data_IF_807433896167
#
_entry.id   IF_807433896167
#
_cell.length_a   1.000
_cell.length_b   1.000
_cell.length_c   1.000
_cell.angle_alpha   90.00
_cell.angle_beta   90.00
_cell.angle_gamma   90.00
#
_symmetry.space_group_name_H-M   'P 1'
#
loop_
_entity.id
_entity.type
_entity.pdbx_description
1 polymer ?
#
# COMPACT_ATOMS: atom_id res chain seq x y z
N UNK A 1 -17.24 63.00 9.26
CA UNK A 1 -15.90 63.33 9.66
C UNK A 1 -15.12 62.57 10.90
N UNK A 2 -13.95 62.43 10.73
CA UNK A 2 -12.82 61.68 11.77
C UNK A 2 -13.58 60.35 12.21
N UNK A 3 -12.84 59.46 12.73
CA UNK A 3 -11.22 59.33 12.72
C UNK A 3 -10.98 58.01 13.01
N UNK A 4 -9.61 57.23 13.37
CA UNK A 4 -9.06 56.28 13.66
C UNK A 4 -9.23 54.86 13.08
N UNK A 5 -8.03 53.84 12.58
CA UNK A 5 -6.84 53.40 13.25
C UNK A 5 -6.65 52.20 14.34
N UNK A 6 -6.30 51.25 14.24
CA UNK A 6 -5.23 50.65 13.37
C UNK A 6 -5.57 48.98 13.36
N UNK A 7 -4.94 47.80 12.73
CA UNK A 7 -3.61 47.86 11.85
C UNK A 7 -3.28 46.37 11.63
N UNK A 8 -2.18 45.85 10.77
CA UNK A 8 -1.72 44.63 10.97
C UNK A 8 -0.74 44.31 10.10
N UNK A 9 0.23 43.46 10.62
CA UNK A 9 1.69 43.37 10.18
C UNK A 9 2.21 42.67 9.02
N UNK A 10 3.42 43.20 8.14
CA UNK A 10 3.46 42.78 7.00
C UNK A 10 5.55 41.98 8.00
N UNK A 11 5.48 40.53 7.81
CA UNK A 11 6.77 40.07 7.81
C UNK A 11 8.00 39.51 6.83
N UNK A 12 8.90 40.19 6.43
CA UNK A 12 9.35 39.87 5.59
C UNK A 12 11.09 39.31 6.13
N UNK A 13 11.36 38.24 5.38
CA UNK A 13 12.61 37.57 5.78
C UNK A 13 13.30 37.38 4.62
N UNK A 14 13.82 37.76 3.59
CA UNK A 14 14.88 38.05 2.31
C UNK A 14 16.34 37.22 2.93
N UNK A 15 16.97 36.34 2.45
CA UNK A 15 17.68 35.98 2.52
C UNK A 15 18.40 35.01 0.74
N UNK A 16 19.19 35.97 0.52
CA UNK A 16 19.97 35.48 -1.08
C UNK A 16 20.71 34.99 -0.32
N UNK A 17 21.86 34.09 -1.71
CA UNK A 17 22.80 34.61 -2.38
C UNK A 17 23.28 33.28 -3.42
N UNK A 18 23.51 33.36 -4.38
CA UNK A 18 24.66 32.47 -5.77
C UNK A 18 24.85 31.51 -5.18
N UNK A 19 24.66 30.81 -6.77
CA UNK A 19 24.74 31.24 -7.74
C UNK A 19 24.55 30.51 -9.41
N UNK A 20 24.22 31.21 -10.57
CA UNK A 20 25.18 30.72 -12.09
C UNK A 20 26.42 30.74 -11.93
N UNK A 21 26.61 29.87 -12.87
CA UNK A 21 28.41 30.01 -13.65
C UNK A 21 28.03 29.57 -15.04
N UNK A 22 27.83 30.49 -16.05
CA UNK A 22 27.92 30.72 -17.20
C UNK A 22 29.09 31.06 -18.28
N UNK A 23 29.46 30.80 -19.69
CA UNK A 23 30.63 30.96 -20.14
C UNK A 23 31.32 30.38 -19.54
N UNK A 24 32.46 29.57 -20.79
CA UNK A 24 33.00 30.17 -22.34
C UNK A 24 32.45 29.26 -22.78
N UNK A 25 32.53 29.68 -24.01
CA UNK A 25 33.12 29.16 -25.61
C UNK A 25 34.62 29.12 -25.90
N UNK A 26 34.99 28.42 -26.11
CA UNK A 26 36.81 28.77 -26.89
C UNK A 26 37.07 27.31 -27.84
N UNK A 27 37.23 27.84 -29.06
CA UNK A 27 37.65 26.60 -30.52
C UNK A 27 38.23 25.44 -30.01
N UNK A 28 38.75 25.00 -31.86
CA UNK A 28 40.14 24.11 -32.01
C UNK A 28 40.22 23.41 -31.12
N UNK A 29 40.92 22.07 -31.32
CA UNK A 29 41.61 21.64 -32.47
C UNK A 29 41.46 20.20 -32.31
N UNK A 30 42.06 18.87 -33.97
CA UNK A 30 42.17 18.20 -33.97
C UNK A 30 43.57 17.62 -34.03
N UNK A 31 43.48 16.39 -33.24
CA UNK A 31 45.26 15.73 -33.64
C UNK A 31 44.64 14.18 -33.29
N UNK A 32 45.30 13.10 -33.97
CA UNK A 32 45.46 11.87 -33.97
C UNK A 32 46.65 12.03 -32.28
N UNK A 33 46.41 10.74 -31.19
CA UNK A 33 47.51 9.74 -31.22
C UNK A 33 47.16 8.08 -31.00
N UNK A 34 48.09 7.41 -31.78
CA UNK A 34 48.15 5.85 -31.45
C UNK A 34 48.90 5.77 -29.96
N UNK A 35 48.26 4.84 -28.94
CA UNK A 35 48.74 4.57 -27.46
C UNK A 35 48.50 3.35 -26.93
N UNK A 36 50.03 2.47 -27.89
CA UNK A 36 49.74 0.94 -27.11
C UNK A 36 50.92 1.16 -25.92
N UNK A 37 50.63 0.18 -25.06
CA UNK A 37 51.67 -0.66 -23.97
C UNK A 37 51.05 -0.46 -22.68
N UNK A 38 50.63 -2.15 -21.92
CA UNK A 38 51.46 -3.60 -22.49
C UNK A 38 52.27 -3.42 -21.59
N UNK A 39 52.39 -3.79 -20.24
CA UNK A 39 53.47 -4.87 -19.16
C UNK A 39 53.18 -4.92 -18.07
N UNK A 40 52.70 -6.23 -17.73
CA UNK A 40 53.51 -6.89 -16.40
C UNK A 40 53.89 -5.92 -14.93
N UNK A 41 53.79 -6.47 -13.54
CA UNK A 41 54.39 -7.28 -13.22
C UNK A 41 54.20 -8.25 -12.00
N UNK A 42 54.66 -9.12 -11.36
CA UNK A 42 54.01 -9.71 -9.94
C UNK A 42 54.71 -9.26 -9.02
N UNK A 43 54.33 -9.31 -8.24
CA UNK A 43 54.89 -9.55 -6.53
C UNK A 43 53.66 -10.12 -5.26
N UNK A 44 53.41 -11.42 -4.58
CA UNK A 44 54.46 -12.27 -4.03
C UNK A 44 54.20 -11.49 -2.51
N UNK A 45 53.22 -12.42 -2.17
CA UNK A 45 53.35 -14.05 -0.97
C UNK A 45 54.51 -12.94 0.09
N UNK A 46 53.37 -12.63 1.21
CA UNK A 46 54.14 -13.38 2.71
C UNK A 46 53.81 -12.61 4.02
N UNK A 47 53.55 -13.83 4.60
CA UNK A 47 53.46 -14.03 6.07
C UNK A 47 52.66 -13.77 7.15
N UNK A 48 52.19 -14.53 7.88
CA UNK A 48 52.16 -14.51 9.68
C UNK A 48 52.46 -13.28 10.56
N UNK A 49 51.31 -13.26 11.66
CA UNK A 49 51.39 -13.16 12.57
C UNK A 49 50.13 -13.00 13.50
N UNK A 50 50.00 -14.64 14.59
CA UNK A 50 49.14 -14.24 15.85
C UNK A 50 50.07 -13.83 17.22
N UNK A 51 49.23 -12.73 17.55
CA UNK A 51 49.60 -13.00 18.84
C UNK A 51 48.68 -12.45 19.51
N UNK A 52 48.48 -12.53 20.90
CA UNK A 52 46.99 -12.42 21.53
C UNK A 52 47.17 -11.04 22.87
N UNK A 53 45.49 -11.10 23.35
CA UNK A 53 46.01 -10.35 24.60
C UNK A 53 45.93 -8.96 25.31
N UNK A 54 45.84 -7.88 25.61
CA UNK A 54 45.43 -6.71 26.77
C UNK A 54 44.63 -6.49 27.35
N UNK A 55 44.24 -6.59 28.61
CA UNK A 55 42.90 -5.94 28.65
C UNK A 55 43.07 -4.41 28.74
N UNK A 56 41.77 -3.63 28.92
CA UNK A 56 42.29 -2.35 29.03
C UNK A 56 40.30 -1.87 29.85
N UNK A 57 40.42 -1.49 31.09
CA UNK A 57 39.25 -1.07 31.97
C UNK A 57 38.94 0.36 31.64
N UNK A 58 38.07 0.80 31.41
CA UNK A 58 37.00 1.85 32.15
C UNK A 58 35.78 1.59 32.29
N UNK A 59 35.19 1.69 33.09
CA UNK A 59 34.73 2.70 34.23
C UNK A 59 33.42 4.00 33.92
N UNK A 60 33.23 3.77 34.46
CA UNK A 60 31.63 4.75 34.56
C UNK A 60 30.36 4.33 35.60
N UNK A 61 29.46 5.54 35.49
CA UNK A 61 28.77 5.77 37.15
C UNK A 61 27.56 4.31 37.12
N UNK A 62 27.32 4.97 38.42
CA UNK A 62 26.17 3.86 38.93
C UNK A 62 24.74 4.68 38.70
N UNK A 63 23.83 3.49 37.91
CA UNK A 63 22.62 3.97 38.17
C UNK A 63 21.66 3.40 39.14
N UNK A 64 20.83 4.55 39.51
CA UNK A 64 19.96 4.61 40.72
C UNK A 64 18.48 3.79 40.59
N UNK A 65 18.71 2.92 41.26
CA UNK A 65 17.37 2.58 42.06
C UNK A 65 15.63 2.79 41.26
N UNK A 66 15.34 1.53 40.84
CA UNK A 66 14.56 0.76 40.58
C UNK A 66 13.79 0.37 41.56
N UNK A 67 12.47 1.02 41.83
CA UNK A 67 11.83 0.05 42.87
C UNK A 67 11.50 -1.32 42.51
N UNK A 68 11.37 -2.35 43.56
CA UNK A 68 10.65 -3.83 43.62
C UNK A 68 9.29 -3.72 42.56
N UNK A 69 9.31 -4.93 42.13
CA UNK A 69 8.21 -5.10 41.28
C UNK A 69 7.02 -5.82 42.27
N UNK A 70 6.17 -5.30 42.30
CA UNK A 70 4.68 -5.68 43.50
C UNK A 70 4.30 -6.77 42.35
N UNK A 71 4.55 -8.40 42.64
CA UNK A 71 3.40 -8.95 42.32
C UNK A 71 1.93 -9.30 42.87
N UNK A 72 0.89 -8.29 42.21
CA UNK A 72 -0.14 -8.35 42.68
C UNK A 72 -0.78 -9.65 42.16
N UNK A 73 -1.73 -10.65 43.12
CA UNK A 73 -2.39 -11.61 43.14
C UNK A 73 -3.73 -11.56 43.10
N UNK A 74 -4.45 -11.00 41.93
CA UNK A 74 -6.19 -10.78 41.93
C UNK A 74 -6.96 -12.09 41.80
N UNK A 75 -7.53 -12.43 43.12
CA UNK A 75 -8.67 -13.45 42.74
C UNK A 75 -9.59 -12.84 42.07
N UNK A 76 -9.94 -13.90 41.34
CA UNK A 76 -10.75 -13.89 40.40
C UNK A 76 -12.15 -14.34 41.17
N UNK A 77 -13.46 -13.27 41.48
CA UNK A 77 -14.65 -13.42 41.88
C UNK A 77 -15.41 -14.51 40.61
N UNK A 78 -15.43 -14.93 41.02
CA UNK A 78 -16.84 -15.59 39.83
C UNK A 78 -18.04 -14.90 40.14
N UNK A 79 -18.60 -14.01 39.31
CA UNK A 79 -20.00 -13.20 39.19
C UNK A 79 -21.06 -14.58 38.39
N UNK A 80 -21.37 -14.89 39.56
CA UNK A 80 -22.66 -15.66 38.35
C UNK A 80 -23.56 -15.20 37.64
N UNK A 81 -23.53 -14.55 36.82
CA UNK A 81 -24.78 -13.79 35.81
C UNK A 81 -25.92 -14.87 35.42
N UNK A 82 -26.82 -14.17 36.41
CA UNK A 82 -28.38 -15.09 36.46
C UNK A 82 -28.56 -15.09 34.97
N UNK A 83 -29.40 -15.99 34.89
CA UNK A 83 -30.02 -16.75 32.87
C UNK A 83 -31.11 -15.81 33.01
N UNK A 84 -31.34 -15.02 31.67
CA UNK A 84 -32.62 -14.49 31.80
C UNK A 84 -33.28 -15.48 31.26
N UNK A 85 -34.71 -15.55 31.66
CA UNK A 85 -35.81 -16.34 30.86
C UNK A 85 -35.89 -16.11 29.88
N UNK A 86 -36.34 -17.28 29.15
CA UNK A 86 -36.98 -18.11 27.92
C UNK A 86 -37.94 -16.68 27.21
N UNK A 87 -37.58 -16.23 26.45
CA UNK A 87 -38.56 -15.62 25.91
C UNK A 87 -39.62 -16.33 24.67
N UNK A 88 -41.34 -15.61 24.96
CA UNK A 88 -41.83 -16.90 24.25
C UNK A 88 -42.07 -16.35 22.58
N UNK A 89 -42.20 -17.11 21.97
CA UNK A 89 -42.40 -17.20 20.56
C UNK A 89 -43.90 -16.49 19.99
N UNK A 90 -43.27 -14.99 20.46
CA UNK A 90 -44.37 -13.59 19.59
C UNK A 90 -43.71 -12.98 18.54
N UNK A 91 -44.79 -12.98 17.52
CA UNK A 91 -44.72 -12.13 16.31
C UNK A 91 -43.89 -11.28 16.28
N UNK A 92 -42.82 -11.26 15.43
CA UNK A 92 -42.29 -9.88 14.39
C UNK A 92 -42.92 -9.18 13.86
N UNK A 93 -42.82 -7.61 14.25
CA UNK A 93 -43.78 -6.46 13.74
C UNK A 93 -43.32 -6.38 12.31
N UNK A 94 -43.79 -6.67 11.20
CA UNK A 94 -42.80 -6.13 10.00
C UNK A 94 -43.06 -5.00 9.29
N UNK A 95 -42.73 -3.74 9.94
CA UNK A 95 -42.53 -2.38 9.75
C UNK A 95 -41.21 -2.22 9.62
N UNK A 96 -40.33 -2.80 9.56
CA UNK A 96 -38.68 -3.02 8.83
C UNK A 96 -38.90 -2.16 7.69
N UNK A 97 -38.05 -0.88 7.37
CA UNK A 97 -37.67 -0.17 5.96
C UNK A 97 -37.29 -2.05 5.22
N UNK A 98 -37.99 -1.92 3.77
CA UNK A 98 -37.40 -2.69 2.37
C UNK A 98 -36.04 -2.37 2.44
N UNK A 99 -35.12 -3.23 3.19
CA UNK A 99 -34.18 -3.57 2.58
C UNK A 99 -33.96 -4.72 1.60
N UNK A 100 -34.19 -4.07 0.31
CA UNK A 100 -34.20 -5.16 -0.90
C UNK A 100 -33.34 -6.21 -0.69
N UNK A 101 -33.86 -7.27 -1.26
CA UNK A 101 -32.72 -8.46 -1.30
C UNK A 101 -30.59 -8.17 -1.66
N UNK A 102 -29.89 -8.17 -1.11
CA UNK A 102 -28.54 -7.93 -1.09
C UNK A 102 -28.57 -8.38 -2.22
N UNK A 103 -28.08 -7.23 -3.65
CA UNK A 103 -28.14 -7.22 -4.77
C UNK A 103 -26.94 -8.66 -4.92
N UNK A 104 -27.41 -9.52 -6.18
CA UNK A 104 -26.00 -10.94 -6.39
C UNK A 104 -24.64 -10.07 -6.41
N UNK A 105 -23.37 -10.76 -5.56
CA UNK A 105 -22.21 -9.72 -6.08
C UNK A 105 -22.29 -9.87 -7.89
N UNK A 106 -21.79 -8.54 -7.72
CA UNK A 106 -21.48 -8.32 -9.31
C UNK A 106 -19.83 -8.58 -10.27
N UNK A 107 -20.97 -10.50 -10.89
CA UNK A 107 -20.09 -11.28 -11.40
C UNK A 107 -19.32 -10.92 -12.40
N UNK A 108 -19.55 -9.72 -13.16
CA UNK A 108 -18.85 -9.75 -14.50
C UNK A 108 -17.82 -8.63 -14.34
N UNK A 109 -16.47 -8.70 -14.89
CA UNK A 109 -15.49 -7.56 -14.74
C UNK A 109 -15.98 -6.21 -15.81
N UNK A 110 -17.45 -6.11 -16.68
CA UNK A 110 -17.86 -5.72 -17.30
C UNK A 110 -18.72 -4.47 -16.60
N UNK A 111 -19.37 -4.96 -15.68
CA UNK A 111 -20.41 -4.06 -15.06
C UNK A 111 -19.92 -2.50 -14.42
N UNK A 112 -18.34 -2.73 -13.85
CA UNK A 112 -17.80 -1.39 -13.27
C UNK A 112 -16.61 -1.35 -13.85
N UNK A 113 -17.11 -0.60 -14.81
CA UNK A 113 -15.68 0.35 -16.15
C UNK A 113 -15.36 1.69 -14.64
N UNK A 114 -13.98 1.54 -14.63
CA UNK A 114 -13.08 2.45 -14.23
C UNK A 114 -12.57 3.41 -15.08
N UNK A 115 -12.47 4.68 -15.05
CA UNK A 115 -11.70 5.52 -16.53
C UNK A 115 -10.30 5.02 -16.27
N UNK A 116 -10.16 4.51 -17.52
CA UNK A 116 -8.29 4.59 -17.67
C UNK A 116 -7.40 5.57 -17.19
N UNK A 117 -7.77 6.71 -17.45
CA UNK A 117 -7.19 7.82 -17.13
C UNK A 117 -5.94 7.85 -17.96
N UNK A 118 -4.43 8.21 -17.38
CA UNK A 118 -3.46 8.48 -17.73
C UNK A 118 -2.69 6.68 -17.84
N UNK A 119 -3.33 5.64 -17.66
CA UNK A 119 -2.81 4.33 -18.05
C UNK A 119 -2.80 4.54 -19.37
N UNK A 120 -1.41 3.71 -19.84
CA UNK A 120 -1.32 2.97 -21.29
C UNK A 120 -1.67 1.64 -20.78
N UNK A 121 -2.56 1.38 -21.74
CA UNK A 121 -3.23 0.19 -22.29
C UNK A 121 -1.95 -0.98 -22.79
N UNK A 122 -2.25 -2.29 -22.57
CA UNK A 122 -2.20 -3.25 -23.24
C UNK A 122 -3.00 -3.83 -24.37
N UNK A 123 -2.61 -4.49 -25.27
CA UNK A 123 -3.68 -5.08 -26.26
C UNK A 123 -4.79 -6.15 -25.22
N UNK A 124 -6.07 -6.47 -25.66
CA UNK A 124 -7.26 -6.91 -24.54
C UNK A 124 -6.19 -9.09 -24.60
N UNK A 125 -5.90 -9.08 -26.16
CA UNK A 125 -5.71 -10.70 -26.51
C UNK A 125 -3.86 -10.85 -25.89
N UNK A 126 -3.38 -10.30 -24.80
CA UNK A 126 -2.35 -10.30 -24.15
C UNK A 126 -2.26 -11.40 -23.80
N UNK A 127 -1.97 -12.65 -23.85
CA UNK A 127 -2.28 -13.66 -22.85
C UNK A 127 -0.90 -13.76 -21.63
N UNK A 128 0.30 -12.83 -21.79
CA UNK A 128 1.34 -12.77 -20.80
C UNK A 128 1.11 -11.66 -19.98
N UNK A 129 -0.22 -10.92 -19.12
CA UNK A 129 -0.15 -9.59 -18.87
C UNK A 129 0.20 -9.46 -17.14
N UNK A 130 0.42 -8.41 -17.41
CA UNK A 130 1.06 -8.24 -15.89
C UNK A 130 0.59 -6.40 -15.54
N UNK A 131 0.14 -6.32 -13.90
CA UNK A 131 0.14 -5.01 -13.92
C UNK A 131 1.50 -4.81 -12.31
N UNK A 132 2.17 -3.79 -12.58
CA UNK A 132 2.83 -3.26 -11.51
C UNK A 132 1.70 -2.00 -10.55
N UNK A 133 1.57 -2.60 -9.72
CA UNK A 133 0.00 -1.87 -8.39
C UNK A 133 0.67 -0.77 -7.83
N UNK A 134 1.93 -1.29 -7.20
CA UNK A 134 2.25 -0.23 -6.29
C UNK A 134 3.88 -1.14 -5.63
N UNK A 135 4.35 -0.39 -4.70
CA UNK A 135 5.73 -0.38 -3.85
C UNK A 135 5.71 0.30 -2.51
N UNK A 136 6.84 -0.40 -1.70
CA UNK A 136 7.05 -0.53 -0.42
C UNK A 136 8.44 -0.28 -0.86
N UNK A 137 8.91 0.30 0.96
CA UNK A 137 10.67 0.46 0.99
C UNK A 137 10.77 -1.24 1.42
N UNK A 138 12.23 -1.51 1.23
CA UNK A 138 12.64 -2.64 1.82
C UNK A 138 12.70 -2.79 2.97
N UNK A 139 12.54 -1.23 3.71
CA UNK A 139 12.43 -1.50 5.30
C UNK A 139 10.92 -2.37 6.00
N UNK A 140 9.67 -1.90 5.58
CA UNK A 140 8.61 -2.88 5.43
C UNK A 140 8.60 -4.18 5.89
N UNK A 141 10.01 -5.09 5.40
CA UNK A 141 9.87 -6.52 4.94
C UNK A 141 9.16 -7.10 3.46
N UNK A 142 9.50 -8.52 3.13
CA UNK A 142 8.64 -9.00 2.90
C UNK A 142 7.18 -9.60 2.82
N UNK A 143 7.04 -9.48 4.38
CA UNK A 143 5.56 -9.98 4.85
C UNK A 143 4.83 -8.43 4.60
N UNK A 144 5.23 -6.90 4.29
CA UNK A 144 4.42 -6.21 4.29
C UNK A 144 2.68 -5.92 3.97
N UNK A 145 2.29 -5.92 4.54
CA UNK A 145 0.62 -6.16 4.54
C UNK A 145 0.22 -4.94 3.73
N UNK A 146 0.01 -5.60 2.56
CA UNK A 146 -0.84 -4.65 1.25
C UNK A 146 -2.13 -3.96 1.30
N UNK A 147 -2.48 -3.56 2.62
CA UNK A 147 -3.95 -3.24 3.47
C UNK A 147 -4.52 -2.83 2.28
N UNK A 148 -4.32 -1.39 0.90
CA UNK A 148 -4.69 -0.72 0.56
C UNK A 148 -4.99 -2.08 -1.45
N UNK A 149 -4.48 -2.73 -1.76
CA UNK A 149 -4.71 -3.98 -2.30
C UNK A 149 -5.54 -4.76 -1.40
N UNK A 150 -5.32 -5.38 -0.98
CA UNK A 150 -6.07 -6.04 0.42
C UNK A 150 -7.87 -5.64 -0.29
N UNK A 151 -8.04 -4.58 0.50
CA UNK A 151 -9.44 -3.47 0.74
C UNK A 151 -10.29 -3.49 -0.90
N UNK A 152 -9.43 -3.29 -2.06
CA UNK A 152 -9.70 -2.92 -3.21
C UNK A 152 -10.06 -4.27 -3.74
N UNK A 153 -8.89 -5.24 -3.87
CA UNK A 153 -9.99 -6.79 -3.84
C UNK A 153 -11.22 -6.71 -3.31
N UNK A 154 -11.03 -6.75 -1.93
CA UNK A 154 -12.52 -6.90 -1.15
C UNK A 154 -13.82 -6.26 -1.78
N UNK A 155 -13.30 -5.31 -2.08
CA UNK A 155 -14.60 -4.00 -3.00
C UNK A 155 -14.89 -4.57 -4.32
N UNK A 156 -14.04 -5.11 -4.74
CA UNK A 156 -14.43 -5.17 -6.17
C UNK A 156 -14.29 -7.49 -6.62
N UNK A 157 -15.06 -7.03 -6.36
CA UNK A 157 -15.53 -8.86 -6.17
C UNK A 157 -15.74 -9.56 -7.95
N UNK A 158 -15.84 -8.70 -8.88
CA UNK A 158 -15.65 -9.19 -9.99
C UNK A 158 -14.23 -9.62 -10.64
N UNK A 159 -13.10 -9.47 -9.68
CA UNK A 159 -12.13 -10.10 -9.88
C UNK A 159 -11.91 -10.91 -8.91
N UNK A 160 -11.53 -12.40 -9.50
CA UNK A 160 -10.83 -13.63 -8.35
C UNK A 160 -9.84 -13.76 -8.68
N UNK A 161 -9.49 -13.55 -7.05
CA UNK A 161 -7.73 -13.48 -6.64
C UNK A 161 -7.47 -15.62 -6.56
N UNK A 162 -7.07 -16.00 -7.12
CA UNK A 162 -6.49 -17.50 -7.29
C UNK A 162 -5.19 -17.72 -7.17
N UNK A 163 -4.77 -18.86 -6.39
CA UNK A 163 -3.44 -19.41 -6.00
C UNK A 163 -2.99 -19.74 -7.59
N UNK A 164 -1.62 -18.99 -7.93
CA UNK A 164 -0.77 -19.91 -9.29
C UNK A 164 -1.09 -19.18 -10.22
N UNK A 165 -1.40 -19.69 -11.44
CA UNK A 165 -1.55 -18.90 -12.89
C UNK A 165 -2.73 -18.65 -13.05
N UNK A 166 -3.47 -17.33 -13.32
CA UNK A 166 -4.77 -16.74 -13.79
C UNK A 166 -4.92 -17.78 -14.95
N UNK A 167 -6.14 -18.30 -15.57
CA UNK A 167 -6.52 -18.91 -16.57
C UNK A 167 -7.50 -18.68 -17.09
N UNK A 168 -8.61 -17.93 -16.56
CA UNK A 168 -9.75 -17.24 -17.24
C UNK A 168 -9.97 -15.82 -16.71
N UNK A 169 -10.96 -15.22 -17.75
CA UNK A 169 -10.70 -13.55 -17.61
C UNK A 169 -11.56 -13.32 -16.03
N UNK A 170 -11.16 -12.10 -15.52
CA UNK A 170 -11.68 -11.77 -14.17
C UNK A 170 -10.20 -12.09 -13.47
N UNK A 171 -9.68 -13.36 -13.38
CA UNK A 171 -8.92 -14.18 -12.44
C UNK A 171 -7.35 -13.23 -12.76
N UNK A 172 -6.82 -13.36 -11.02
CA UNK A 172 -5.30 -12.24 -10.81
C UNK A 172 -4.89 -13.41 -10.06
N UNK A 173 -3.33 -13.05 -10.05
CA UNK A 173 -2.30 -13.29 -8.88
C UNK A 173 -1.16 -12.72 -8.89
N UNK A 174 -1.09 -12.55 -7.02
CA UNK A 174 -0.37 -11.60 -6.60
C UNK A 174 1.07 -12.20 -6.29
N UNK A 175 2.60 -11.51 -6.54
CA UNK A 175 3.37 -12.00 -6.67
C UNK A 175 3.93 -10.14 -6.15
N UNK A 176 5.04 -10.53 -5.60
CA UNK A 176 6.27 -9.74 -4.53
C UNK A 176 7.30 -9.80 -4.82
N UNK A 177 8.17 -8.77 -6.01
CA UNK A 177 9.32 -8.41 -6.76
C UNK A 177 10.31 -7.71 -5.45
N UNK A 178 11.33 -7.97 -5.78
CA UNK A 178 12.43 -6.98 -5.16
C UNK A 178 12.88 -5.95 -6.29
N UNK A 179 12.74 -4.55 -6.46
CA UNK A 179 12.88 -4.06 -7.81
C UNK A 179 14.66 -3.36 -7.42
N UNK A 180 15.01 -3.11 -8.10
CA UNK A 180 17.02 -3.03 -8.15
C UNK A 180 17.40 -1.95 -7.52
N UNK A 181 18.69 -1.41 -7.62
CA UNK A 181 19.18 0.14 -6.79
C UNK A 181 18.24 1.24 -7.91
N UNK A 182 18.24 1.29 -8.98
CA UNK A 182 16.83 2.23 -9.59
C UNK A 182 15.83 3.19 -9.29
N UNK A 183 15.24 1.79 -8.17
CA UNK A 183 13.66 2.19 -7.71
C UNK A 183 14.24 2.20 -5.93
N UNK A 184 15.07 1.79 -5.10
CA UNK A 184 15.56 2.37 -4.35
C UNK A 184 15.36 0.88 -3.39
N UNK A 185 15.70 -0.17 -3.90
CA UNK A 185 15.63 -1.58 -3.52
C UNK A 185 14.03 -2.03 -3.19
N UNK A 186 13.08 -1.30 -3.70
CA UNK A 186 11.64 -1.24 -3.03
C UNK A 186 11.00 -3.05 -3.57
N UNK A 187 9.94 -3.04 -2.72
CA UNK A 187 9.38 -4.87 -2.36
C UNK A 187 8.17 -3.93 -3.45
N UNK A 188 7.77 -4.10 -4.70
CA UNK A 188 6.75 -3.90 -5.86
C UNK A 188 5.83 -5.21 -5.62
N UNK A 189 4.76 -5.01 -5.66
CA UNK A 189 3.35 -6.11 -5.98
C UNK A 189 2.85 -5.60 -7.27
N UNK A 190 3.34 -7.18 -8.01
CA UNK A 190 2.67 -7.20 -9.20
C UNK A 190 1.79 -8.39 -9.63
N UNK A 191 0.38 -8.07 -10.00
CA UNK A 191 -0.09 -8.87 -10.35
C UNK A 191 -0.41 -9.33 -11.38
N UNK A 192 -0.30 -11.10 -11.71
CA UNK A 192 -0.50 -11.31 -13.04
C UNK A 192 -2.05 -11.83 -13.30
N UNK A 193 -2.53 -11.57 -14.49
CA UNK A 193 -4.00 -11.43 -15.16
C UNK A 193 -3.72 -12.51 -16.10
N UNK A 194 -5.38 -13.20 -16.41
CA UNK A 194 -5.23 -14.40 -17.39
C UNK A 194 -5.34 -13.36 -18.96
N UNK A 195 -5.53 -12.37 -19.09
CA UNK A 195 -5.55 -11.27 -20.43
C UNK A 195 -5.34 -10.09 -20.08
N UNK A 196 -4.94 -9.57 -21.06
CA UNK A 196 -4.69 -8.11 -21.26
C UNK A 196 -6.31 -7.37 -20.59
N UNK A 197 -7.48 -7.28 -20.95
CA UNK A 197 -8.52 -6.56 -20.43
C UNK A 197 -8.22 -6.90 -19.00
N UNK A 198 -8.54 -7.69 -18.34
CA UNK A 198 -8.64 -7.68 -16.66
C UNK A 198 -7.22 -6.97 -15.85
N UNK A 199 -5.74 -6.55 -16.81
CA UNK A 199 -4.69 -6.38 -16.19
C UNK A 199 -5.16 -4.51 -16.57
N UNK A 200 -5.70 -4.31 -17.88
CA UNK A 200 -5.68 -3.03 -17.84
C UNK A 200 -7.35 -2.80 -17.07
N UNK A 201 -8.10 -3.35 -16.59
CA UNK A 201 -9.36 -2.78 -15.78
C UNK A 201 -8.90 -2.79 -14.20
N UNK A 202 -8.00 -3.87 -13.85
CA UNK A 202 -7.27 -3.91 -12.62
C UNK A 202 -6.56 -2.64 -12.30
N UNK A 203 -5.87 -1.86 -13.08
CA UNK A 203 -4.77 -1.04 -13.30
C UNK A 203 -6.32 0.59 -12.73
N UNK A 204 -7.02 0.24 -14.02
CA UNK A 204 -7.72 1.69 -13.63
C UNK A 204 -8.71 1.64 -12.12
N UNK A 205 -9.15 1.00 -11.78
CA UNK A 205 -9.44 0.17 -10.68
C UNK A 205 -8.84 0.80 -9.23
N UNK A 206 -7.84 0.10 -9.37
CA UNK A 206 -6.36 0.72 -8.42
C UNK A 206 -6.08 2.00 -8.52
N UNK A 207 -6.02 2.39 -9.53
CA UNK A 207 -5.93 4.09 -9.70
C UNK A 207 -7.00 5.10 -9.44
N UNK A 208 -8.20 4.62 -9.63
CA UNK A 208 -9.22 4.81 -8.89
C UNK A 208 -9.24 5.21 -7.60
N UNK A 209 -9.23 3.89 -6.52
CA UNK A 209 -9.08 3.70 -5.27
C UNK A 209 -7.94 4.81 -4.54
N UNK A 210 -6.95 4.26 -5.35
CA UNK A 210 -5.45 4.62 -4.49
C UNK A 210 -4.77 5.94 -5.49
N UNK A 211 -5.39 6.92 -5.63
CA UNK A 211 -5.10 8.00 -6.15
C UNK A 211 -3.47 9.09 -6.47
N UNK A 212 -2.79 8.06 -5.66
CA UNK A 212 -0.97 8.05 -5.36
C UNK A 212 -0.60 7.02 -6.12
N UNK A 213 -1.30 6.25 -6.53
CA UNK A 213 -0.61 4.64 -6.88
C UNK A 213 -0.36 5.56 -8.84
N UNK A 214 0.50 4.95 -9.30
CA UNK A 214 0.89 4.96 -10.80
C UNK A 214 1.12 3.54 -11.23
N UNK A 215 0.02 2.66 -11.79
CA UNK A 215 -0.21 1.56 -12.11
C UNK A 215 -0.22 1.11 -13.67
N UNK A 216 1.41 0.13 -13.57
CA UNK A 216 1.61 0.30 -15.25
C UNK A 216 0.95 -1.76 -15.46
N UNK A 217 0.83 -1.15 -16.65
CA UNK A 217 -0.06 -2.40 -17.42
C UNK A 217 1.32 -2.53 -18.22
N UNK A 218 1.89 -4.41 -18.75
CA UNK A 218 3.02 -4.77 -19.26
C UNK A 218 2.44 -6.13 -20.10
N UNK A 219 2.75 -5.93 -21.16
CA UNK A 219 2.25 -7.46 -21.98
C UNK A 219 3.68 -8.29 -22.30
N UNK A 220 4.02 -9.54 -21.94
CA UNK A 220 5.34 -10.02 -21.91
C UNK A 220 5.97 -10.09 -20.99
N UNK A 221 7.51 -9.89 -21.07
CA UNK A 221 8.06 -10.24 -20.08
C UNK A 221 8.25 -8.81 -18.77
N UNK A 222 8.17 -9.42 -17.50
CA UNK A 222 8.55 -8.09 -16.48
C UNK A 222 10.06 -7.41 -16.79
N UNK A 223 10.05 -5.85 -16.84
CA UNK A 223 11.04 -4.76 -16.68
C UNK A 223 12.15 -5.69 -16.22
N UNK A 224 13.31 -5.43 -16.48
CA UNK A 224 14.51 -6.14 -15.94
C UNK A 224 15.12 -5.42 -14.46
N UNK A 225 14.50 -4.41 -14.37
CA UNK A 225 14.62 -3.43 -12.68
C UNK A 225 13.74 -4.80 -11.98
N UNK A 226 13.13 -5.18 -12.44
CA UNK A 226 11.88 -6.39 -11.47
C UNK A 226 12.92 -7.18 -11.28
N UNK A 227 14.10 -7.73 -10.33
CA UNK A 227 14.36 -9.16 -10.14
C UNK A 227 13.65 -9.61 -9.49
N UNK A 228 13.85 -11.33 -9.40
CA UNK A 228 13.49 -12.72 -9.50
C UNK A 228 11.98 -12.28 -8.58
N UNK A 229 10.76 -12.82 -8.78
CA UNK A 229 9.77 -13.22 -7.78
C UNK A 229 10.28 -13.67 -6.19
N UNK A 230 10.47 -12.69 -5.66
CA UNK A 230 10.34 -13.01 -4.04
C UNK A 230 9.40 -14.08 -3.17
N UNK A 231 7.99 -13.86 -3.58
CA UNK A 231 7.09 -14.08 -2.65
C UNK A 231 5.62 -14.23 -3.61
N UNK A 232 4.77 -15.42 -3.62
CA UNK A 232 3.46 -15.37 -4.02
C UNK A 232 2.30 -15.09 -3.06
N UNK A 233 1.30 -14.15 -3.52
CA UNK A 233 0.32 -13.97 -2.16
C UNK A 233 -0.62 -13.91 -2.33
N UNK A 234 -1.65 -14.33 -1.46
CA UNK A 234 -2.88 -14.14 -1.87
C UNK A 234 -3.83 -13.63 -1.09
N UNK A 235 -4.27 -12.11 -1.63
CA UNK A 235 -4.37 -10.64 -0.88
C UNK A 235 -6.00 -11.22 -0.47
N UNK A 236 -6.30 -12.38 -0.34
CA UNK A 236 -8.06 -12.89 -0.06
C UNK A 236 -8.00 -14.38 0.28
N UNK A 237 -6.88 -14.40 0.97
CA UNK A 237 -6.93 -16.26 1.71
C UNK A 237 -7.77 -15.81 2.66
N UNK A 238 -8.65 -17.05 2.88
CA UNK A 238 -9.56 -17.07 3.99
C UNK A 238 -11.23 -16.67 3.47
N UNK A 239 -10.88 -15.86 2.32
CA UNK A 239 -12.20 -15.32 1.72
C UNK A 239 -12.45 -14.10 2.30
N UNK A 240 -13.91 -13.31 2.13
CA UNK A 240 -14.14 -12.27 2.07
C UNK A 240 -14.14 -11.75 3.57
N UNK A 241 -14.88 -12.84 4.33
CA UNK A 241 -14.74 -12.14 5.75
C UNK A 241 -13.52 -12.32 6.58
N UNK A 242 -12.86 -12.97 6.13
CA UNK A 242 -11.31 -12.88 7.14
C UNK A 242 -10.46 -11.98 6.25
N UNK A 243 -10.75 -10.74 5.02
CA UNK A 243 -10.08 -10.00 4.78
C UNK A 243 -10.79 -8.44 5.00
N UNK A 244 -11.20 -8.59 6.32
CA UNK A 244 -12.14 -7.15 6.81
C UNK A 244 -10.95 -6.54 7.80
N UNK A 245 -11.21 -4.97 7.55
CA UNK A 245 -10.24 -4.61 8.61
C UNK A 245 -10.63 -4.81 9.66
N UNK A 246 -9.44 -5.02 10.84
CA UNK A 246 -9.60 -5.33 11.90
C UNK A 246 -9.69 -4.36 12.71
N UNK A 247 -10.25 -3.96 14.38
CA UNK A 247 -10.52 -3.42 14.89
C UNK A 247 -9.76 -2.06 15.44
N UNK A 248 -8.72 -2.39 15.56
CA UNK A 248 -7.52 -1.49 15.53
C UNK A 248 -7.07 -1.23 14.11
N UNK A 249 -7.29 -1.86 12.90
CA UNK A 249 -6.29 -1.23 11.92
C UNK A 249 -7.30 -0.28 11.02
N UNK A 250 -6.47 1.10 11.67
CA UNK A 250 -7.39 2.69 11.13
C UNK A 250 -7.13 2.67 9.53
N UNK A 251 -5.92 2.48 9.25
CA UNK A 251 -5.20 2.34 7.69
C UNK A 251 -6.25 1.25 6.92
N UNK A 252 -6.45 -0.32 7.36
CA UNK A 252 -7.08 -0.90 6.51
C UNK A 252 -8.29 -0.48 6.19
N UNK A 253 -9.10 0.15 7.62
CA UNK A 253 -10.74 1.09 7.49
C UNK A 253 -10.89 2.37 6.72
N UNK A 254 -9.86 2.96 6.18
CA UNK A 254 -9.97 3.94 6.05
C UNK A 254 -9.95 3.61 3.93
N UNK A 255 -8.79 2.87 4.17
CA UNK A 255 -9.06 2.17 2.90
C UNK A 255 -10.33 1.26 1.79
N UNK A 256 -10.51 1.01 3.23
CA UNK A 256 -12.08 -0.02 2.98
C UNK A 256 -13.18 1.16 2.41
N UNK A 257 -13.20 1.93 2.99
CA UNK A 257 -14.08 3.22 3.28
C UNK A 257 -14.06 3.90 1.75
N UNK A 258 -12.58 4.04 1.21
CA UNK A 258 -12.46 4.71 -0.11
C UNK A 258 -12.80 3.36 -1.04
N UNK A 259 -12.34 2.32 -0.64
CA UNK A 259 -12.73 1.01 -2.15
C UNK A 259 -14.32 0.88 -1.94
N UNK A 260 -15.15 0.88 -1.11
CA UNK A 260 -16.20 0.76 -1.21
C UNK A 260 -16.75 2.20 -2.06
N UNK A 261 -16.91 3.23 -1.26
CA UNK A 261 -17.00 4.67 -2.08
C UNK A 261 -16.73 4.97 -3.72
N UNK A 262 -15.73 4.00 -3.93
CA UNK A 262 -15.60 4.52 -5.33
C UNK A 262 -15.90 3.12 -6.18
N UNK A 263 -16.44 2.03 -5.95
CA UNK A 263 -16.99 1.45 -6.23
C UNK A 263 -18.54 1.02 -6.54
N UNK A 264 -18.99 1.89 -5.78
CA UNK A 264 -20.58 2.49 -5.91
C UNK A 264 -20.70 4.08 -6.83
N UNK A 265 -19.30 4.84 -6.67
CA UNK A 265 -19.17 6.15 -7.42
C UNK A 265 -17.81 6.34 -7.50
N UNK A 266 -17.28 5.86 -9.09
CA UNK A 266 -16.46 5.73 -10.05
C UNK A 266 -16.15 7.50 -10.27
N UNK A 267 -16.63 8.01 -10.12
CA UNK A 267 -16.51 9.65 -10.39
C UNK A 267 -16.34 10.85 -9.35
N UNK A 268 -15.50 10.41 -7.81
CA UNK A 268 -15.15 10.67 -7.10
C UNK A 268 -13.85 11.90 -6.85
N UNK A 269 -14.17 13.44 -6.95
CA UNK A 269 -12.72 14.01 -7.06
C UNK A 269 -12.21 13.83 -6.00
N UNK A 270 -12.25 13.45 -4.82
CA UNK A 270 -11.87 13.44 -3.38
C UNK A 270 -11.20 12.38 -2.99
N UNK A 271 -9.72 11.84 -2.62
CA UNK A 271 -9.30 11.11 -1.95
C UNK A 271 -9.45 10.74 -0.70
N UNK A 272 -11.09 9.68 -0.43
CA UNK A 272 -11.55 9.53 0.48
C UNK A 272 -10.33 8.75 1.45
N UNK A 273 -9.54 8.05 1.09
CA UNK A 273 -8.52 7.10 1.76
C UNK A 273 -7.64 8.18 2.67
N UNK A 274 -6.92 9.02 1.79
CA UNK A 274 -5.87 9.89 2.50
C UNK A 274 -7.14 11.02 3.51
N UNK A 275 -7.80 11.38 2.85
CA UNK A 275 -8.78 12.18 3.87
C UNK A 275 -9.07 11.89 5.06
N UNK A 276 -9.46 10.42 4.93
CA UNK A 276 -10.10 9.64 6.33
C UNK A 276 -8.46 9.34 6.88
N UNK A 277 -7.07 8.87 6.16
CA UNK A 277 -6.15 8.80 7.14
C UNK A 277 -5.83 10.31 8.28
N UNK A 278 -6.03 11.49 7.39
CA UNK A 278 -5.75 12.68 7.69
C UNK A 278 -6.93 13.19 9.17
N UNK A 279 -7.94 12.65 9.48
CA UNK A 279 -8.75 12.75 10.63
C UNK A 279 -9.56 11.59 9.84
N UNK A 280 -9.09 10.49 10.59
CA UNK A 280 -10.16 9.35 11.30
C UNK A 280 -11.42 9.22 12.07
N UNK A 281 -11.10 10.15 12.72
CA UNK A 281 -12.68 10.61 13.57
C UNK A 281 -13.67 11.57 12.78
N UNK A 282 -13.52 12.20 11.74
CA UNK A 282 -14.47 12.31 10.90
C UNK A 282 -14.96 11.40 9.82
N UNK A 283 -14.71 10.05 10.35
CA UNK A 283 -15.71 8.91 9.82
C UNK A 283 -15.93 7.78 10.68
N UNK A 284 -17.11 7.49 9.96
CA UNK A 284 -17.52 6.03 10.82
C UNK A 284 -17.07 5.31 10.16
N UNK A 285 -15.58 4.97 10.73
CA UNK A 285 -14.98 4.17 10.74
C UNK A 285 -15.44 2.44 11.33
N UNK A 286 -16.33 2.32 12.03
CA UNK A 286 -17.28 0.96 12.63
C UNK A 286 -18.17 0.27 11.50
N UNK A 287 -17.90 1.18 10.31
CA UNK A 287 -18.73 0.86 9.10
C UNK A 287 -17.78 0.51 8.17
N UNK A 288 -17.03 0.06 8.66
CA UNK A 288 -15.62 -0.05 7.89
C UNK A 288 -15.58 -2.34 7.77
N UNK A 289 -15.70 -2.30 8.56
CA UNK A 289 -15.73 -3.83 8.87
C UNK A 289 -16.90 -4.50 8.70
N UNK A 290 -17.99 -4.17 7.51
CA UNK A 290 -18.67 -4.24 7.32
C UNK A 290 -18.73 -5.07 5.66
N UNK A 291 -19.69 -5.96 5.64
CA UNK A 291 -19.61 -7.30 4.24
C UNK A 291 -21.17 -7.20 3.62
N UNK A 292 -21.50 -6.86 2.34
CA UNK A 292 -20.77 -6.50 1.39
C UNK A 292 -20.57 -4.76 1.18
N UNK A 293 -19.81 -4.44 0.52
CA UNK A 293 -20.01 -2.75 0.09
C UNK A 293 -21.05 -1.90 0.34
N UNK A 294 -21.95 -2.35 -0.13
CA UNK A 294 -23.34 -1.89 0.51
C UNK A 294 -23.42 -1.53 1.68
N UNK A 295 -22.91 -2.57 2.60
CA UNK A 295 -23.21 -2.43 4.29
C UNK A 295 -22.56 -1.30 4.86
N UNK A 296 -21.45 -1.51 4.02
CA UNK A 296 -20.55 0.07 4.47
C UNK A 296 -21.02 0.77 4.22
N UNK A 297 -21.83 1.16 2.97
CA UNK A 297 -22.13 2.61 2.45
C UNK A 297 -23.17 3.28 2.81
N UNK A 298 -23.99 1.77 3.66
CA UNK A 298 -25.56 1.92 4.27
C UNK A 298 -25.02 2.59 4.95
N UNK A 299 -24.43 2.02 6.00
CA UNK A 299 -23.62 2.40 7.76
C UNK A 299 -23.00 4.18 7.58
N UNK A 300 -22.48 3.85 6.63
CA UNK A 300 -21.37 5.45 6.22
C UNK A 300 -22.64 6.57 6.72
N UNK A 301 -23.98 6.68 5.66
CA UNK A 301 -24.69 7.52 5.97
C UNK A 301 -25.01 8.01 7.07
#
# INVERSE_FOLDING_TARGET
MRLLLLGGALLALSASFIGCNEQKKDDDKADEEKGEKKSKKDKKEKKDKASASSEATASSPPAKDAPPAQTQTAAATATVIDAPPPVPPGTIDVTKPNIGTPEKPVTSPTQQSYAMGTIKPVADSCANAHVILTQAPESVGLDYDWKYSRQAMLANQQYRVVDGTPTGTGQVSFQVHQADASMNKAFVLVANCADGVTCNHLAAMYKAIVKSSNPQVICGDLPAYLGPKKKSINLMAGGPNANLPAASDTISKCARMAACTIADKTDTTDDVGINCQKSPQSFKLECASRYPCAEVLACAK
#
